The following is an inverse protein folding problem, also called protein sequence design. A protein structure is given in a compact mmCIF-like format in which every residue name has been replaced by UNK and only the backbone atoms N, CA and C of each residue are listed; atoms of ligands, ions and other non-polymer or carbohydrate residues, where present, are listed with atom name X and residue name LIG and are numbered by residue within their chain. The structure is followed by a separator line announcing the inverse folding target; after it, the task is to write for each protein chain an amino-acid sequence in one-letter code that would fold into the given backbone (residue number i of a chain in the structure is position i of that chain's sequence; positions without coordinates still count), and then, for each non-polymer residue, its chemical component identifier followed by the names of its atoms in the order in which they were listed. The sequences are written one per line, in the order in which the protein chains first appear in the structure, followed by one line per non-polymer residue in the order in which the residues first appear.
data_IF_222208312581
#
_entry.id   IF_222208312581
#
_cell.length_a   1.000
_cell.length_b   1.000
_cell.length_c   1.000
_cell.angle_alpha   90.00
_cell.angle_beta   90.00
_cell.angle_gamma   90.00
#
_symmetry.space_group_name_H-M   'P 1'
#
loop_
_entity.id
_entity.type
_entity.pdbx_description
1 polymer ?
#
# COMPACT_ATOMS: atom_id res chain seq x y z
N UNK A 1 -3.02 38.50 -21.80
CA UNK A 1 -1.38 37.85 -20.90
C UNK A 1 -0.57 38.46 -20.46
N UNK A 2 0.33 38.74 -19.19
CA UNK A 2 0.90 39.79 -19.15
C UNK A 2 2.72 38.81 -19.76
N UNK A 3 3.62 39.66 -20.27
CA UNK A 3 4.19 38.85 -20.88
C UNK A 3 5.22 38.79 -19.74
N UNK A 4 5.76 37.34 -20.02
CA UNK A 4 6.41 36.29 -19.02
C UNK A 4 7.68 36.74 -18.49
N UNK A 5 7.92 36.82 -17.06
CA UNK A 5 9.96 37.33 -17.63
C UNK A 5 11.06 36.07 -17.04
N UNK A 6 11.56 36.12 -18.55
CA UNK A 6 12.14 34.66 -18.63
C UNK A 6 13.14 34.88 -17.94
N UNK A 7 13.43 36.15 -17.17
CA UNK A 7 14.98 35.98 -16.20
C UNK A 7 14.41 36.63 -14.96
N UNK A 8 15.40 36.11 -13.97
CA UNK A 8 14.98 36.98 -12.56
C UNK A 8 15.53 38.34 -12.35
N UNK A 9 14.56 39.15 -12.43
CA UNK A 9 15.50 40.43 -11.92
C UNK A 9 15.94 41.15 -10.39
N UNK A 10 15.69 40.02 -9.59
CA UNK A 10 17.12 40.03 -8.74
C UNK A 10 18.60 40.39 -8.88
N UNK A 11 18.82 39.19 -10.02
CA UNK A 11 19.98 39.15 -10.81
C UNK A 11 20.72 40.34 -11.21
N UNK A 12 19.93 41.46 -11.66
CA UNK A 12 20.27 42.26 -12.22
C UNK A 12 20.71 43.51 -11.40
N UNK A 13 22.70 43.63 -11.28
CA UNK A 13 23.11 44.14 -10.61
C UNK A 13 22.66 46.11 -11.12
N UNK A 14 22.79 46.56 -10.14
CA UNK A 14 22.46 48.19 -10.24
C UNK A 14 23.43 48.61 -11.37
N UNK A 15 23.31 49.35 -12.25
CA UNK A 15 24.40 50.24 -13.17
C UNK A 15 25.27 50.93 -12.80
N UNK A 16 26.59 51.27 -12.97
CA UNK A 16 27.54 52.19 -12.29
C UNK A 16 26.87 53.58 -13.20
N UNK A 17 25.89 54.14 -12.03
CA UNK A 17 25.81 55.79 -12.29
C UNK A 17 26.69 56.57 -12.58
N UNK A 18 27.61 56.22 -11.96
CA UNK A 18 28.99 57.10 -11.62
C UNK A 18 29.77 57.13 -12.61
N UNK A 19 29.93 55.96 -14.35
CA UNK A 19 30.93 56.15 -14.82
C UNK A 19 30.30 57.46 -15.85
N UNK A 20 31.57 57.46 -16.88
CA UNK A 20 31.48 57.91 -17.62
C UNK A 20 30.45 58.19 -18.94
N UNK A 21 29.79 56.61 -19.10
CA UNK A 21 29.01 56.64 -20.21
C UNK A 21 27.25 57.67 -19.54
N UNK A 22 27.23 57.46 -18.36
CA UNK A 22 26.30 58.57 -17.79
C UNK A 22 26.60 59.75 -17.45
N UNK A 23 27.59 60.36 -17.92
CA UNK A 23 28.47 61.89 -17.99
C UNK A 23 27.19 62.83 -18.25
N UNK A 24 27.03 62.26 -19.80
CA UNK A 24 25.91 62.97 -20.16
C UNK A 24 24.60 63.36 -20.32
N UNK A 25 24.16 62.04 -19.25
CA UNK A 25 22.71 62.29 -19.04
C UNK A 25 22.73 62.50 -17.81
N UNK A 26 23.51 62.73 -16.84
CA UNK A 26 24.30 63.40 -15.65
C UNK A 26 23.91 65.17 -15.64
N UNK A 27 24.60 65.25 -16.64
CA UNK A 27 24.51 67.06 -17.30
C UNK A 27 23.18 67.33 -17.42
N UNK A 28 22.76 66.85 -18.38
CA UNK A 28 21.57 67.03 -19.29
C UNK A 28 20.52 67.03 -17.96
N UNK A 29 20.41 66.22 -17.07
CA UNK A 29 19.56 66.59 -15.98
C UNK A 29 19.65 67.24 -15.11
N UNK A 30 21.18 67.93 -14.75
CA UNK A 30 21.49 69.35 -13.85
C UNK A 30 21.48 69.82 -14.73
N UNK A 31 21.40 70.88 -16.32
CA UNK A 31 20.65 71.65 -17.31
C UNK A 31 19.83 71.57 -17.65
N UNK A 32 18.59 71.02 -16.78
CA UNK A 32 17.10 70.72 -17.33
C UNK A 32 16.88 71.94 -16.38
N UNK A 33 15.58 72.95 -16.97
CA UNK A 33 14.65 73.66 -16.09
C UNK A 33 13.77 73.12 -15.39
N UNK A 34 13.32 71.79 -15.91
CA UNK A 34 11.95 71.58 -15.79
C UNK A 34 12.31 70.61 -13.70
N UNK A 35 13.17 70.20 -13.68
CA UNK A 35 13.98 69.34 -12.74
C UNK A 35 14.33 70.22 -11.57
N UNK A 36 13.06 71.25 -11.21
CA UNK A 36 13.84 72.18 -10.01
C UNK A 36 14.35 71.21 -8.70
N UNK A 37 15.47 70.77 -7.96
CA UNK A 37 16.10 69.72 -7.62
C UNK A 37 17.12 69.15 -7.75
N UNK A 38 18.07 69.50 -9.23
CA UNK A 38 19.42 68.07 -9.39
C UNK A 38 20.14 69.69 -9.45
N UNK A 39 20.68 69.88 -8.38
CA UNK A 39 21.86 70.67 -8.78
C UNK A 39 23.33 70.46 -8.88
N UNK A 40 23.49 69.19 -8.32
CA UNK A 40 24.76 67.89 -8.59
C UNK A 40 24.95 66.90 -9.02
N UNK A 41 25.85 66.67 -9.44
CA UNK A 41 26.27 65.71 -9.97
C UNK A 41 25.60 64.19 -8.99
N UNK A 42 25.60 64.26 -7.65
CA UNK A 42 25.44 63.94 -6.95
C UNK A 42 24.17 63.18 -6.80
N UNK A 43 23.15 64.33 -6.95
CA UNK A 43 21.74 64.16 -6.88
C UNK A 43 21.33 63.38 -8.08
N UNK A 44 21.73 63.95 -9.28
CA UNK A 44 21.29 63.69 -10.87
C UNK A 44 21.85 61.95 -10.72
N UNK A 45 22.92 61.41 -10.19
CA UNK A 45 23.31 59.62 -9.89
C UNK A 45 21.98 59.48 -8.89
N UNK A 46 21.73 59.57 -7.86
CA UNK A 46 20.79 59.25 -7.28
C UNK A 46 19.42 59.07 -7.68
N UNK A 47 18.93 60.11 -8.34
CA UNK A 47 18.06 60.09 -9.18
C UNK A 47 17.96 58.99 -10.53
N UNK A 48 18.85 58.75 -10.94
CA UNK A 48 18.99 57.53 -11.75
C UNK A 48 19.36 55.78 -11.22
N UNK A 49 19.55 56.49 -9.89
CA UNK A 49 19.44 55.18 -8.73
C UNK A 49 17.94 54.83 -8.07
N UNK A 50 17.18 55.76 -8.05
CA UNK A 50 16.06 55.36 -7.37
C UNK A 50 14.98 55.02 -8.86
N UNK A 51 15.49 55.93 -10.13
CA UNK A 51 14.33 55.36 -10.85
C UNK A 51 14.85 53.90 -11.41
N UNK A 52 15.91 53.61 -11.35
CA UNK A 52 16.25 51.94 -11.67
C UNK A 52 15.61 50.83 -10.74
N UNK A 53 15.62 51.34 -9.41
CA UNK A 53 15.25 50.44 -8.01
C UNK A 53 13.80 50.53 -8.25
N UNK A 54 13.20 51.72 -8.74
CA UNK A 54 11.57 51.58 -9.00
C UNK A 54 11.50 50.80 -9.91
N UNK A 55 11.73 50.83 -11.43
CA UNK A 55 12.10 50.04 -12.51
C UNK A 55 11.78 48.61 -12.18
N UNK A 56 13.22 48.03 -11.24
CA UNK A 56 13.50 46.82 -11.28
C UNK A 56 12.70 46.50 -10.00
N UNK A 57 11.99 47.53 -9.32
CA UNK A 57 10.63 47.06 -7.82
C UNK A 57 9.64 46.56 -9.09
N UNK A 58 9.20 47.18 -9.82
CA UNK A 58 8.02 46.43 -10.94
C UNK A 58 8.46 45.45 -11.38
N UNK A 59 9.61 45.13 -11.50
CA UNK A 59 9.63 44.16 -12.41
C UNK A 59 9.80 42.44 -11.34
N UNK A 60 10.32 42.97 -10.12
CA UNK A 60 10.49 41.69 -9.10
C UNK A 60 9.06 41.81 -8.79
N UNK A 61 8.22 42.25 -8.47
CA UNK A 61 6.79 42.56 -7.81
C UNK A 61 6.18 41.52 -9.09
N UNK A 62 5.90 41.54 -10.45
CA UNK A 62 5.60 41.17 -11.20
C UNK A 62 6.26 39.17 -11.39
N UNK A 63 7.74 39.57 -11.14
CA UNK A 63 8.09 38.07 -11.61
C UNK A 63 7.82 36.84 -10.34
N UNK A 64 7.16 38.09 -8.95
CA UNK A 64 6.95 37.54 -7.72
C UNK A 64 5.56 36.75 -7.68
N UNK A 65 4.58 37.61 -8.22
CA UNK A 65 3.22 36.93 -9.08
C UNK A 65 3.56 35.51 -9.56
N UNK A 66 4.45 36.08 -10.75
CA UNK A 66 4.25 34.43 -11.46
C UNK A 66 4.70 33.54 -10.60
N UNK A 67 5.84 33.51 -10.40
CA UNK A 67 6.21 32.53 -9.38
C UNK A 67 5.32 31.82 -8.12
N UNK A 68 4.52 32.99 -7.30
CA UNK A 68 3.05 32.85 -6.57
C UNK A 68 2.19 31.84 -7.37
N UNK A 69 1.59 32.37 -8.70
CA UNK A 69 0.72 31.59 -9.48
C UNK A 69 1.57 29.96 -9.97
N UNK A 70 2.66 29.78 -10.66
CA UNK A 70 3.16 28.83 -10.55
C UNK A 70 2.97 27.74 -9.38
N UNK A 71 3.54 28.55 -7.95
CA UNK A 71 3.86 27.43 -7.27
C UNK A 71 2.36 27.02 -6.58
N UNK A 72 0.73 28.00 -6.87
CA UNK A 72 -0.75 27.55 -6.91
C UNK A 72 -1.09 26.34 -7.64
N UNK A 73 -0.59 26.68 -9.23
CA UNK A 73 -0.82 25.47 -9.95
C UNK A 73 -0.35 24.12 -9.50
N UNK A 74 1.57 24.18 -9.07
CA UNK A 74 1.94 22.79 -8.67
C UNK A 74 0.91 22.41 -7.24
N UNK A 75 0.11 23.28 -6.21
CA UNK A 75 0.09 22.96 -5.26
C UNK A 75 -1.38 22.21 -5.84
N UNK A 76 -2.24 22.71 -6.73
CA UNK A 76 -3.49 22.77 -7.28
C UNK A 76 -3.03 21.09 -7.80
N UNK A 77 -2.24 20.90 -8.66
CA UNK A 77 -1.91 19.62 -9.25
C UNK A 77 -2.05 18.11 -7.67
N UNK A 78 -0.96 18.61 -7.16
CA UNK A 78 -0.83 17.87 -6.21
C UNK A 78 -1.81 17.61 -5.22
N UNK A 79 -2.73 18.29 -4.69
CA UNK A 79 -3.72 18.11 -4.59
C UNK A 79 -4.93 17.23 -5.50
N UNK A 80 -4.94 17.26 -6.79
CA UNK A 80 -5.87 16.79 -7.28
C UNK A 80 -5.53 15.45 -7.14
N UNK A 81 -4.02 15.46 -7.31
CA UNK A 81 -3.59 14.07 -7.66
C UNK A 81 -3.98 13.29 -6.31
N UNK A 82 -3.74 13.61 -5.07
CA UNK A 82 -4.34 13.31 -4.27
C UNK A 82 -5.79 12.49 -3.54
N UNK A 83 -6.59 13.96 -3.77
CA UNK A 83 -8.32 13.68 -4.17
C UNK A 83 -8.36 12.16 -5.09
N UNK A 84 -7.62 11.95 -6.02
CA UNK A 84 -8.33 11.05 -7.30
C UNK A 84 -7.42 9.56 -6.58
N UNK A 85 -6.28 9.98 -5.64
CA UNK A 85 -5.89 8.19 -4.86
C UNK A 85 -6.66 8.11 -3.78
N UNK A 86 -7.71 9.47 -3.17
CA UNK A 86 -8.30 9.03 -2.28
C UNK A 86 -9.68 8.19 -2.38
N UNK A 87 -10.00 8.76 -3.53
CA UNK A 87 -11.10 8.40 -4.36
C UNK A 87 -11.08 6.70 -4.64
N UNK A 88 -10.10 6.51 -5.69
CA UNK A 88 -9.50 4.82 -5.48
C UNK A 88 -9.84 4.37 -4.48
N UNK A 89 -8.99 4.53 -3.69
CA UNK A 89 -8.37 4.18 -2.24
C UNK A 89 -10.01 3.67 -1.56
N UNK A 90 -10.58 4.64 -1.51
CA UNK A 90 -12.12 4.23 -1.08
C UNK A 90 -12.86 3.28 -1.75
N UNK A 91 -12.60 3.62 -3.45
CA UNK A 91 -13.66 2.28 -4.09
C UNK A 91 -13.02 0.94 -4.15
N UNK A 92 -12.05 0.82 -4.04
CA UNK A 92 -10.81 -0.46 -3.45
C UNK A 92 -11.57 -0.98 -2.17
N UNK A 93 -11.64 -0.22 -1.24
CA UNK A 93 -12.01 -0.55 0.05
C UNK A 93 -13.29 -0.88 -0.08
N UNK A 94 -14.42 -0.03 -0.69
CA UNK A 94 -15.60 -0.66 -1.11
C UNK A 94 -15.88 -1.58 -1.72
N UNK A 95 -15.15 -1.95 -2.76
CA UNK A 95 -15.45 -3.50 -3.45
C UNK A 95 -14.20 -4.79 -2.57
N UNK A 96 -13.48 -4.36 -1.73
CA UNK A 96 -13.33 -4.99 -0.68
C UNK A 96 -14.05 -5.44 0.09
N UNK A 97 -15.22 -5.06 0.56
CA UNK A 97 -16.01 -4.51 2.24
C UNK A 97 -17.23 -5.34 1.04
N UNK A 98 -18.03 -5.36 0.25
CA UNK A 98 -19.02 -5.73 -1.00
C UNK A 98 -18.42 -7.69 -0.94
N UNK A 99 -16.58 -7.81 -1.32
CA UNK A 99 -16.55 -9.07 -1.35
C UNK A 99 -16.77 -9.78 -0.37
N UNK A 100 -16.33 -8.99 0.99
CA UNK A 100 -15.92 -9.83 2.42
C UNK A 100 -17.41 -10.40 2.71
N UNK A 101 -18.44 -8.97 2.67
CA UNK A 101 -20.07 -9.60 3.03
C UNK A 101 -20.54 -10.40 2.26
N UNK A 102 -20.07 -11.02 1.04
CA UNK A 102 -20.78 -11.84 -0.05
C UNK A 102 -19.76 -13.69 0.01
N UNK A 103 -18.50 -13.15 0.76
CA UNK A 103 -17.48 -14.33 1.16
C UNK A 103 -18.14 -14.67 2.54
N UNK A 104 -18.84 -13.92 3.17
CA UNK A 104 -19.18 -14.13 4.76
C UNK A 104 -20.60 -14.68 4.42
N UNK A 105 -21.28 -14.08 3.87
CA UNK A 105 -22.85 -14.69 2.96
C UNK A 105 -23.05 -16.16 2.97
N UNK A 106 -21.36 -16.28 2.04
CA UNK A 106 -21.69 -17.90 1.09
C UNK A 106 -20.91 -19.13 2.53
N UNK A 107 -20.07 -18.78 3.94
CA UNK A 107 -19.74 -19.10 4.55
C UNK A 107 -20.94 -19.97 5.47
N UNK A 108 -20.48 -21.08 5.15
CA UNK A 108 -21.80 -22.23 5.60
C UNK A 108 -21.48 -22.32 7.15
N UNK A 109 -22.73 -21.94 7.96
CA UNK A 109 -22.38 -21.40 9.22
C UNK A 109 -21.79 -22.96 10.04
N UNK A 110 -20.45 -22.36 10.90
CA UNK A 110 -20.08 -23.76 11.57
C UNK A 110 -21.11 -24.26 12.55
N UNK A 111 -21.60 -25.73 12.53
CA UNK A 111 -22.35 -26.26 13.52
C UNK A 111 -22.10 -25.70 14.88
N UNK A 112 -23.28 -25.24 15.70
CA UNK A 112 -22.68 -24.99 17.24
C UNK A 112 -22.07 -26.25 17.63
N UNK A 113 -20.65 -26.04 18.08
CA UNK A 113 -19.91 -26.96 18.74
C UNK A 113 -20.57 -26.87 20.46
N UNK A 114 -21.11 -28.15 20.72
CA UNK A 114 -21.67 -28.07 22.49
C UNK A 114 -20.39 -28.91 23.13
N UNK A 115 -19.57 -27.47 23.65
CA UNK A 115 -18.77 -27.79 24.73
C UNK A 115 -19.47 -29.26 25.56
N UNK A 116 -18.50 -30.28 25.99
CA UNK A 116 -19.12 -30.91 26.34
C UNK A 116 -19.49 -32.71 26.12
N UNK A 117 -20.33 -32.51 24.98
CA UNK A 117 -21.01 -33.34 24.21
C UNK A 117 -19.75 -34.34 23.81
N UNK A 118 -19.25 -34.91 24.04
CA UNK A 118 -18.37 -36.28 23.21
C UNK A 118 -19.14 -36.69 22.66
N UNK A 119 -18.37 -36.85 21.62
CA UNK A 119 -18.95 -37.64 20.47
C UNK A 119 -18.95 -39.08 21.21
N UNK A 120 -20.41 -39.76 21.05
CA UNK A 120 -20.64 -41.26 21.71
C UNK A 120 -19.54 -42.16 20.94
N UNK A 121 -18.83 -42.81 22.34
CA UNK A 121 -17.84 -43.82 21.49
C UNK A 121 -17.87 -44.37 20.42
N UNK A 122 -17.09 -43.88 19.13
CA UNK A 122 -16.69 -44.50 18.41
C UNK A 122 -15.88 -45.41 17.87
N UNK A 123 -16.87 -46.83 17.81
CA UNK A 123 -16.55 -48.26 17.86
C UNK A 123 -16.17 -48.71 16.64
N UNK A 124 -15.57 -47.73 15.97
CA UNK A 124 -14.32 -48.31 14.83
C UNK A 124 -13.50 -49.04 15.36
N UNK A 125 -13.74 -50.66 15.48
CA UNK A 125 -12.49 -51.58 15.33
C UNK A 125 -11.72 -51.30 13.82
N UNK A 126 -9.92 -50.52 14.09
CA UNK A 126 -9.10 -50.24 13.36
C UNK A 126 -8.80 -52.04 12.43
N UNK A 127 -8.61 -52.14 11.18
CA UNK A 127 -8.82 -53.65 10.82
C UNK A 127 -7.60 -54.22 10.99
N UNK A 128 -6.95 -55.77 11.57
CA UNK A 128 -5.76 -55.81 12.08
C UNK A 128 -4.57 -55.64 11.40
N UNK A 129 -4.95 -55.61 9.99
CA UNK A 129 -3.82 -55.95 9.12
C UNK A 129 -3.12 -54.17 9.39
N UNK A 130 -4.09 -52.94 9.45
CA UNK A 130 -3.66 -51.85 9.29
C UNK A 130 -3.20 -51.77 10.39
N UNK A 131 -3.61 -52.35 11.84
CA UNK A 131 -2.93 -52.39 13.01
C UNK A 131 -1.09 -52.85 13.37
N UNK A 132 -0.81 -53.86 12.07
CA UNK A 132 0.22 -54.43 12.34
C UNK A 132 1.20 -53.54 11.13
N UNK A 133 0.34 -52.79 9.97
CA UNK A 133 1.34 -51.84 9.31
C UNK A 133 1.33 -50.70 9.88
N UNK A 134 0.67 -50.33 10.76
CA UNK A 134 0.76 -49.00 12.13
C UNK A 134 1.88 -49.34 12.67
N UNK A 135 2.39 -50.79 13.64
CA UNK A 135 2.75 -50.67 14.50
C UNK A 135 4.40 -51.39 13.84
N UNK A 136 4.46 -51.60 12.40
CA UNK A 136 5.53 -51.15 11.48
C UNK A 136 6.50 -50.25 10.82
N UNK A 137 5.41 -49.01 11.47
CA UNK A 137 5.41 -47.65 10.74
C UNK A 137 5.87 -47.49 9.12
N UNK A 138 4.76 -48.57 8.68
CA UNK A 138 4.70 -48.45 7.32
C UNK A 138 3.72 -47.91 7.00
N UNK A 139 3.51 -47.43 5.58
CA UNK A 139 2.24 -46.35 5.11
C UNK A 139 0.87 -48.00 4.95
N UNK A 140 0.13 -46.79 5.54
CA UNK A 140 -1.10 -47.65 5.75
C UNK A 140 -2.13 -46.97 4.59
N UNK A 141 -2.83 -47.76 4.13
CA UNK A 141 -3.90 -47.74 3.02
C UNK A 141 -5.39 -46.32 3.84
N UNK A 142 -5.93 -45.21 3.53
CA UNK A 142 -6.49 -44.84 4.27
C UNK A 142 -7.74 -45.50 4.21
N UNK A 143 -8.21 -46.26 3.11
CA UNK A 143 -9.28 -47.38 3.30
C UNK A 143 -9.53 -48.12 4.42
N UNK A 144 -8.51 -48.77 4.98
CA UNK A 144 -8.87 -49.27 6.17
C UNK A 144 -9.53 -49.04 7.50
N UNK A 145 -9.89 -47.00 7.50
CA UNK A 145 -10.20 -46.59 8.12
C UNK A 145 -11.28 -46.10 8.15
N UNK A 146 -12.48 -46.90 7.02
CA UNK A 146 -13.61 -46.73 6.15
C UNK A 146 -14.48 -47.80 6.87
N UNK A 147 -15.69 -47.47 7.52
CA UNK A 147 -16.66 -48.40 7.77
C UNK A 147 -16.73 -49.53 6.85
N UNK A 148 -16.23 -49.81 5.82
CA UNK A 148 -16.72 -51.04 5.34
C UNK A 148 -15.18 -51.97 5.64
N UNK A 149 -14.37 -51.35 5.72
CA UNK A 149 -12.89 -52.38 6.17
C UNK A 149 -13.23 -52.56 7.62
N UNK A 150 -13.51 -51.30 8.21
CA UNK A 150 -14.29 -51.74 9.95
C UNK A 150 -14.99 -53.13 10.16
N UNK A 151 -16.10 -53.49 8.93
CA UNK A 151 -17.34 -54.24 9.15
C UNK A 151 -16.56 -55.91 8.85
N UNK A 152 -15.51 -55.78 7.69
CA UNK A 152 -14.27 -56.83 7.07
C UNK A 152 -13.50 -57.47 8.32
N UNK A 153 -12.94 -56.57 9.03
CA UNK A 153 -12.66 -56.31 10.21
C UNK A 153 -13.23 -57.27 11.32
N UNK A 154 -14.32 -57.22 11.39
CA UNK A 154 -15.68 -57.68 12.77
C UNK A 154 -15.65 -59.20 11.92
N UNK A 155 -15.85 -59.35 10.95
CA UNK A 155 -16.18 -60.83 10.37
C UNK A 155 -15.20 -62.24 10.95
N UNK A 156 -13.84 -60.69 9.91
CA UNK A 156 -12.68 -62.19 10.21
C UNK A 156 -12.27 -62.42 11.74
N UNK A 157 -12.44 -61.35 12.59
CA UNK A 157 -12.31 -61.39 13.93
C UNK A 157 -13.39 -62.83 14.49
N UNK A 158 -14.65 -62.27 13.80
CA UNK A 158 -15.40 -63.96 14.47
C UNK A 158 -15.21 -65.28 13.58
N UNK A 159 -14.51 -64.95 12.19
CA UNK A 159 -13.99 -66.55 11.75
C UNK A 159 -12.70 -66.57 12.51
N UNK A 160 -11.82 -65.95 13.09
CA UNK A 160 -10.57 -66.68 13.44
C UNK A 160 -11.08 -66.76 14.68
N UNK A 161 -12.22 -66.35 15.70
CA UNK A 161 -12.15 -66.95 17.01
C UNK A 161 -13.14 -68.94 16.82
N UNK A 162 -13.73 -68.39 15.66
CA UNK A 162 -14.81 -69.74 15.41
C UNK A 162 -13.86 -71.11 14.91
N UNK A 163 -12.41 -70.42 13.96
CA UNK A 163 -11.62 -71.52 14.12
C UNK A 163 -10.89 -71.90 14.72
N UNK A 164 -10.53 -71.45 15.97
CA UNK A 164 -9.98 -71.85 17.12
C UNK A 164 -10.52 -72.67 18.56
N UNK A 165 -11.78 -72.55 17.85
CA UNK A 165 -12.90 -73.40 18.69
C UNK A 165 -12.57 -74.46 18.00
N UNK A 166 -12.61 -74.67 16.58
CA UNK A 166 -12.41 -76.36 16.04
C UNK A 166 -10.99 -77.45 16.10
N UNK A 167 -9.86 -76.27 16.80
CA UNK A 167 -8.79 -76.76 16.69
C UNK A 167 -8.61 -77.51 18.54
N UNK A 168 -9.08 -76.93 19.12
CA UNK A 168 -9.43 -77.02 20.73
C UNK A 168 -10.47 -78.46 20.96
N UNK A 169 -11.25 -78.67 20.00
CA UNK A 169 -11.96 -79.97 20.21
C UNK A 169 -11.50 -81.07 19.27
N UNK A 170 -10.45 -80.58 18.34
CA UNK A 170 -9.64 -82.33 17.55
C UNK A 170 -8.60 -82.08 18.41
N UNK A 171 -7.36 -81.48 19.05
CA UNK A 171 -6.63 -81.81 20.03
C UNK A 171 -6.77 -82.58 21.63
N UNK A 172 -8.25 -82.86 21.85
CA UNK A 172 -8.79 -83.59 22.89
C UNK A 172 -9.09 -85.49 22.59
N UNK A 173 -9.14 -85.44 21.09
CA UNK A 173 -9.02 -86.95 21.06
C UNK A 173 -8.04 -87.70 20.49
N UNK A 174 -6.93 -87.89 20.48
CA UNK A 174 -5.62 -88.73 20.24
C UNK A 174 -4.55 -88.38 21.20
N UNK A 175 -5.05 -88.24 22.56
CA UNK A 175 -3.91 -89.05 23.46
C UNK A 175 -5.26 -90.00 24.11
N UNK A 176 -5.49 -91.25 23.46
CA UNK A 176 -4.98 -92.46 24.46
C UNK A 176 -4.97 -93.70 23.56
N UNK A 177 -2.99 -94.09 23.66
CA UNK A 177 -2.76 -95.24 23.60
C UNK A 177 -1.00 -95.08 23.65
#
# INVERSE_FOLDING_TARGET
MADRLNFDPRNIPPPDFSSNTYASIRRALIADADSPGITSEAEAQQLLRDQWEEENGVLRARYETQLEEDQAIAQARIEEAADEQRIKDAERKAKEDKLAKKAEEKRTPLYSFKQGVGVGYIRQQIHPYAKKLMASRKYVPLWYFLPEASAEAKERNKEAIDNNRFQISMDETCRDN
#
